data_IF_886690460800
#
_entry.id   IF_886690460800
#
_cell.length_a   1.000
_cell.length_b   1.000
_cell.length_c   1.000
_cell.angle_alpha   90.00
_cell.angle_beta   90.00
_cell.angle_gamma   90.00
#
_symmetry.space_group_name_H-M   'P 1'
#
loop_
_entity.id
_entity.type
_entity.pdbx_description
1 polymer ?
#
# COMPACT_ATOMS: atom_id res chain seq x y z
N UNK A 1 78.38 -25.12 -21.85
CA UNK A 1 78.12 -26.14 -20.89
C UNK A 1 77.17 -25.06 -19.65
N UNK A 2 75.95 -24.85 -19.74
CA UNK A 2 74.92 -23.75 -19.68
C UNK A 2 73.43 -24.27 -19.02
N UNK A 3 73.58 -24.43 -17.63
CA UNK A 3 72.61 -25.18 -16.59
C UNK A 3 71.44 -23.62 -17.13
N UNK A 4 70.15 -24.18 -17.18
CA UNK A 4 68.76 -23.35 -17.44
C UNK A 4 68.35 -24.60 -15.98
N UNK A 5 67.90 -23.48 -14.94
CA UNK A 5 66.78 -24.34 -14.11
C UNK A 5 65.41 -23.90 -14.82
N UNK A 6 64.61 -24.41 -15.06
CA UNK A 6 63.18 -23.96 -14.98
C UNK A 6 62.27 -23.55 -13.61
N UNK A 7 61.78 -22.72 -13.42
CA UNK A 7 61.35 -22.29 -12.63
C UNK A 7 59.67 -22.89 -13.25
N UNK A 8 59.28 -23.91 -12.28
CA UNK A 8 57.62 -24.17 -12.42
C UNK A 8 57.31 -23.15 -10.96
N UNK A 9 55.93 -21.99 -11.93
CA UNK A 9 55.44 -21.53 -11.17
C UNK A 9 53.78 -22.64 -11.06
N UNK A 10 53.70 -22.93 -9.92
CA UNK A 10 52.62 -23.73 -9.31
C UNK A 10 51.50 -22.15 -8.79
N UNK A 11 50.75 -22.08 -9.88
CA UNK A 11 49.78 -20.70 -9.69
C UNK A 11 48.54 -21.74 -8.95
N UNK A 12 48.61 -21.43 -7.69
CA UNK A 12 47.55 -21.83 -6.44
C UNK A 12 46.03 -21.28 -6.96
N UNK A 13 45.32 -21.60 -7.58
CA UNK A 13 44.20 -21.06 -7.89
C UNK A 13 43.12 -21.23 -6.48
N UNK A 14 43.12 -20.42 -5.60
CA UNK A 14 42.30 -20.57 -4.69
C UNK A 14 41.04 -20.00 -5.31
N UNK A 15 39.97 -21.64 -5.23
CA UNK A 15 38.65 -21.62 -5.36
C UNK A 15 37.99 -20.99 -4.08
N UNK A 16 37.68 -19.70 -3.97
CA UNK A 16 36.29 -19.53 -2.82
C UNK A 16 35.43 -19.70 -3.61
N UNK A 17 34.90 -21.18 -3.37
CA UNK A 17 33.60 -21.34 -3.28
C UNK A 17 32.41 -20.38 -2.31
N UNK A 18 32.09 -19.60 -2.44
CA UNK A 18 30.83 -18.76 -2.30
C UNK A 18 30.16 -19.98 -2.15
N UNK A 19 30.19 -20.82 -1.35
CA UNK A 19 29.03 -21.84 -1.12
C UNK A 19 28.07 -20.49 -0.23
N UNK A 20 27.57 -19.55 -0.46
CA UNK A 20 26.43 -19.37 0.39
C UNK A 20 25.52 -20.49 1.08
N UNK A 21 25.40 -20.67 1.79
CA UNK A 21 24.66 -21.83 2.94
C UNK A 21 23.13 -20.93 2.66
N UNK A 22 22.37 -21.27 1.79
CA UNK A 22 21.15 -20.88 1.85
C UNK A 22 20.49 -21.50 2.87
N UNK A 23 20.62 -20.63 4.31
CA UNK A 23 20.17 -20.80 5.29
C UNK A 23 18.27 -20.96 5.31
N UNK A 24 18.19 -22.03 4.87
CA UNK A 24 16.51 -22.19 5.55
C UNK A 24 16.65 -22.64 6.87
N UNK A 25 16.35 -21.23 7.54
CA UNK A 25 15.99 -21.26 8.58
C UNK A 25 14.87 -21.05 8.93
N UNK A 26 14.02 -21.76 8.46
CA UNK A 26 12.37 -22.02 8.85
C UNK A 26 11.81 -21.22 9.98
N UNK A 27 12.48 -20.11 10.30
CA UNK A 27 11.83 -19.15 11.53
C UNK A 27 12.26 -18.19 10.92
N UNK A 28 12.15 -17.89 9.46
CA UNK A 28 12.63 -16.38 8.92
C UNK A 28 11.75 -16.29 7.86
N UNK A 29 10.47 -15.46 7.87
CA UNK A 29 9.61 -15.23 6.30
C UNK A 29 10.43 -13.90 6.03
N UNK A 30 10.76 -14.03 4.58
CA UNK A 30 11.62 -12.54 3.85
C UNK A 30 10.68 -12.12 2.65
N UNK A 31 10.28 -10.68 2.95
CA UNK A 31 9.51 -9.72 2.37
C UNK A 31 10.55 -9.17 1.01
N UNK A 32 10.20 -9.22 -0.03
CA UNK A 32 11.24 -8.00 -1.20
C UNK A 32 10.61 -7.22 -1.39
N UNK A 33 10.44 -5.64 -0.60
CA UNK A 33 9.47 -4.46 -1.69
C UNK A 33 10.17 -3.81 -2.08
N UNK A 34 9.46 -2.63 -3.11
CA UNK A 34 10.07 -2.01 -4.00
C UNK A 34 10.25 -0.71 -3.50
N UNK A 35 10.22 -0.05 -1.97
CA UNK A 35 10.34 0.96 -1.79
C UNK A 35 10.18 0.99 0.00
N UNK A 36 10.38 1.77 0.44
CA UNK A 36 10.71 1.86 2.03
C UNK A 36 9.53 2.95 2.55
N UNK A 37 9.10 2.70 3.83
CA UNK A 37 8.09 2.88 5.04
C UNK A 37 8.55 4.84 5.18
N UNK A 38 7.66 5.26 4.76
CA UNK A 38 7.13 7.21 5.19
C UNK A 38 7.22 7.70 6.28
N UNK A 39 6.29 6.74 7.05
CA UNK A 39 5.45 7.17 8.24
C UNK A 39 5.02 6.25 9.51
N UNK A 40 5.81 5.83 10.32
CA UNK A 40 5.75 4.99 11.53
C UNK A 40 4.48 5.21 12.33
N UNK A 41 3.51 6.40 12.10
CA UNK A 41 2.94 6.86 12.91
C UNK A 41 1.10 6.14 12.65
N UNK A 42 0.59 5.06 13.67
CA UNK A 42 -0.52 4.86 12.94
C UNK A 42 -1.74 5.17 12.60
N UNK A 43 -1.47 6.40 13.51
CA UNK A 43 -2.67 7.47 13.17
C UNK A 43 -2.62 8.00 12.12
N UNK A 44 -1.68 8.27 11.22
CA UNK A 44 -1.35 9.21 9.89
C UNK A 44 -0.56 8.44 8.49
N UNK A 45 -0.02 7.11 8.80
CA UNK A 45 0.61 5.92 8.06
C UNK A 45 -0.80 5.89 7.15
N UNK A 46 -0.52 5.94 5.66
CA UNK A 46 -1.39 5.45 4.18
C UNK A 46 -0.80 5.39 3.24
N UNK A 47 0.16 4.75 3.14
CA UNK A 47 0.88 3.86 2.36
C UNK A 47 2.00 2.42 2.61
N UNK A 48 3.11 2.21 2.27
CA UNK A 48 3.70 1.11 2.23
C UNK A 48 3.91 0.60 3.13
N UNK A 49 3.34 1.94 4.33
CA UNK A 49 3.37 1.27 6.07
C UNK A 49 2.64 -0.24 6.33
N UNK A 50 1.22 -0.15 5.29
CA UNK A 50 0.15 -1.36 6.02
C UNK A 50 1.04 -2.79 5.74
N UNK A 51 2.27 -2.64 4.86
CA UNK A 51 2.66 -4.36 4.88
C UNK A 51 3.58 -4.43 6.34
N UNK A 52 4.49 -3.81 7.24
CA UNK A 52 4.87 -4.16 8.18
C UNK A 52 3.57 -3.72 9.37
N UNK A 53 2.94 -2.72 9.19
CA UNK A 53 2.00 -2.40 10.35
C UNK A 53 0.77 -3.42 10.34
N UNK A 54 0.18 -4.44 9.13
CA UNK A 54 -1.02 -5.30 9.17
C UNK A 54 -0.25 -6.22 10.04
N UNK A 55 0.68 -6.12 10.61
CA UNK A 55 0.98 -7.59 11.52
C UNK A 55 1.33 -6.96 12.79
N UNK A 56 1.65 -5.79 13.06
CA UNK A 56 1.82 -5.17 14.37
C UNK A 56 0.55 -4.59 15.21
N UNK A 57 -0.65 -3.75 14.28
CA UNK A 57 -1.80 -3.35 14.45
C UNK A 57 -3.13 -4.37 14.07
N UNK A 58 -4.07 -4.42 14.92
CA UNK A 58 -5.08 -5.11 14.57
C UNK A 58 -6.77 -4.08 15.04
N UNK A 59 -7.08 -3.76 14.25
CA UNK A 59 -8.78 -3.17 13.70
C UNK A 59 -9.31 -3.82 14.86
N UNK A 60 -10.47 -3.34 14.67
CA UNK A 60 -11.90 -3.48 15.68
C UNK A 60 -12.43 -4.66 15.22
N UNK A 61 -12.96 -4.62 13.92
CA UNK A 61 -13.17 -5.93 12.82
C UNK A 61 -12.60 -5.82 11.54
N UNK A 62 -12.61 -7.28 11.46
CA UNK A 62 -11.87 -7.47 10.02
C UNK A 62 -12.90 -7.60 8.49
N UNK A 63 -12.54 -6.96 7.54
CA UNK A 63 -13.76 -7.45 6.00
C UNK A 63 -12.65 -8.47 5.66
N UNK A 64 -13.99 -9.85 5.86
CA UNK A 64 -13.73 -10.81 4.84
C UNK A 64 -13.50 -10.51 3.47
N UNK A 65 -13.00 -10.11 2.49
CA UNK A 65 -12.48 -10.25 1.46
C UNK A 65 -12.81 -11.32 -0.16
N UNK A 66 -12.62 -12.72 1.00
CA UNK A 66 -12.25 -13.84 0.35
C UNK A 66 -13.85 -14.45 -0.36
N UNK A 67 -14.73 -13.73 0.50
CA UNK A 67 -16.35 -14.20 -0.05
C UNK A 67 -17.11 -12.83 -1.39
N UNK A 68 -17.95 -13.22 -1.79
CA UNK A 68 -18.99 -12.06 -2.62
C UNK A 68 -19.83 -11.30 -1.35
N UNK A 69 -20.24 -12.09 -0.19
CA UNK A 69 -21.45 -11.34 0.60
C UNK A 69 -19.82 -10.17 1.78
N UNK A 70 -18.59 -10.14 1.40
CA UNK A 70 -17.59 -9.36 2.38
C UNK A 70 -17.97 -9.21 4.05
N UNK A 71 -18.01 -10.20 4.23
CA UNK A 71 -18.38 -10.11 5.78
C UNK A 71 -17.67 -9.30 7.15
N UNK A 72 -18.26 -8.94 8.12
CA UNK A 72 -17.11 -8.68 8.99
C UNK A 72 -16.74 -10.06 10.02
N UNK A 73 -15.72 -9.95 10.47
CA UNK A 73 -15.19 -10.58 11.17
C UNK A 73 -14.75 -10.28 12.72
N UNK A 74 -15.06 -10.50 13.53
CA UNK A 74 -14.42 -9.85 14.88
C UNK A 74 -13.07 -9.92 15.27
N UNK A 75 -12.45 -9.08 15.74
CA UNK A 75 -10.88 -8.45 15.62
C UNK A 75 -11.10 -8.50 17.18
N UNK A 76 -10.58 -7.09 17.23
CA UNK A 76 -10.24 -6.71 18.96
C UNK A 76 -12.03 -6.65 19.48
N UNK A 77 -12.88 -6.37 18.61
CA UNK A 77 -14.31 -6.28 19.27
C UNK A 77 -14.94 -8.04 18.36
N UNK A 78 -15.29 -8.35 19.36
CA UNK A 78 -16.40 -9.82 19.65
C UNK A 78 -17.71 -9.44 18.89
N UNK A 79 -18.48 -8.54 19.18
CA UNK A 79 -19.56 -8.46 18.48
C UNK A 79 -20.08 -6.65 18.64
N UNK A 80 -21.41 -6.70 17.67
CA UNK A 80 -21.47 -5.24 17.57
C UNK A 80 -22.92 -5.04 17.46
N UNK A 81 -23.66 -3.79 17.79
CA UNK A 81 -24.89 -3.40 17.57
C UNK A 81 -25.02 -1.95 16.77
N UNK A 82 -25.97 -1.73 16.38
CA UNK A 82 -26.05 -0.39 15.27
C UNK A 82 -27.76 0.06 15.65
N UNK A 83 -27.91 1.59 16.16
CA UNK A 83 -29.51 1.97 15.86
C UNK A 83 -29.72 2.20 14.60
N UNK A 84 -31.26 2.18 14.60
CA UNK A 84 -31.81 2.24 13.44
C UNK A 84 -31.72 3.60 12.55
N UNK A 85 -31.08 4.89 13.26
CA UNK A 85 -31.21 5.55 12.59
C UNK A 85 -29.62 5.83 12.17
N UNK A 86 -28.31 4.19 12.36
CA UNK A 86 -27.69 4.76 12.15
C UNK A 86 -26.33 5.01 12.91
N UNK A 87 -26.83 6.14 13.60
CA UNK A 87 -26.12 7.25 14.13
C UNK A 87 -24.94 6.46 15.46
N UNK A 88 -25.70 5.82 16.72
CA UNK A 88 -25.22 4.80 17.54
C UNK A 88 -24.95 3.59 16.96
N UNK A 89 -23.69 3.51 17.66
CA UNK A 89 -22.57 2.23 17.34
C UNK A 89 -22.18 1.54 18.40
N UNK A 90 -22.50 -0.01 19.47
CA UNK A 90 -21.69 -0.36 20.22
C UNK A 90 -20.88 -1.77 19.98
N UNK A 91 -20.00 -1.43 20.52
CA UNK A 91 -18.95 -2.80 20.08
C UNK A 91 -18.88 -3.30 21.65
N UNK A 92 -18.75 -4.88 21.44
CA UNK A 92 -18.28 -5.26 22.68
C UNK A 92 -16.90 -5.72 22.41
N UNK A 93 -15.68 -5.38 23.06
CA UNK A 93 -14.16 -5.74 22.90
C UNK A 93 -14.07 -6.87 23.84
N UNK A 94 -13.06 -7.61 23.08
CA UNK A 94 -12.49 -8.82 23.34
C UNK A 94 -11.20 -8.60 24.75
N UNK A 95 -11.11 -9.70 25.75
CA UNK A 95 -10.55 -9.78 27.08
C UNK A 95 -9.41 -10.21 26.50
N UNK A 96 -8.57 -10.04 28.13
CA UNK A 96 -7.32 -10.47 27.71
C UNK A 96 -6.56 -10.00 26.71
N UNK A 97 -6.36 -9.11 26.11
CA UNK A 97 -5.57 -8.72 25.41
C UNK A 97 -4.90 -7.61 25.60
N UNK A 98 -3.75 -7.39 25.03
CA UNK A 98 -2.35 -6.87 25.55
C UNK A 98 -1.89 -6.40 24.46
N UNK A 99 -1.20 -4.84 24.42
CA UNK A 99 -0.31 -4.47 23.81
C UNK A 99 0.71 -4.71 24.00
N UNK A 100 1.89 -4.79 22.60
CA UNK A 100 3.46 -4.88 22.67
C UNK A 100 3.63 -4.77 24.03
N UNK A 101 3.56 -3.41 24.41
CA UNK A 101 4.51 -2.74 25.69
C UNK A 101 3.65 -3.06 27.32
N UNK A 102 2.51 -4.32 27.37
CA UNK A 102 2.20 -4.59 28.29
C UNK A 102 1.17 -4.29 28.92
N UNK A 103 0.76 -3.17 28.27
CA UNK A 103 -0.90 -1.64 28.74
C UNK A 103 -1.81 -2.70 28.20
N UNK A 104 -2.87 -2.97 28.88
CA UNK A 104 -3.96 -3.68 28.16
C UNK A 104 -5.17 -3.10 27.45
N UNK A 105 -5.37 -4.03 26.58
CA UNK A 105 -6.61 -3.08 25.51
C UNK A 105 -7.11 -2.99 26.58
N UNK A 106 -8.50 -1.87 26.12
CA UNK A 106 -9.93 -1.92 26.88
C UNK A 106 -10.87 -0.60 26.13
N UNK A 107 -12.06 -0.06 26.47
CA UNK A 107 -13.08 1.00 25.60
C UNK A 107 -11.90 2.42 25.94
N UNK A 108 -11.10 2.65 26.97
CA UNK A 108 -10.44 3.69 26.78
C UNK A 108 -8.97 3.71 25.81
N UNK A 109 -8.43 2.35 25.42
CA UNK A 109 -7.93 2.81 24.78
C UNK A 109 -8.39 2.64 23.00
N UNK A 110 -9.55 2.67 22.69
CA UNK A 110 -10.28 2.61 21.70
C UNK A 110 -10.71 4.19 21.53
N UNK A 111 -11.39 4.97 22.35
CA UNK A 111 -11.71 6.07 22.99
C UNK A 111 -10.25 7.16 22.47
N UNK A 112 -9.14 6.58 23.17
CA UNK A 112 -7.90 7.39 23.29
C UNK A 112 -7.40 7.11 21.59
N UNK A 113 -7.65 6.16 20.98
CA UNK A 113 -6.91 6.20 19.56
C UNK A 113 -7.73 7.05 18.69
N UNK A 114 -9.05 6.71 18.89
CA UNK A 114 -9.94 7.87 17.75
C UNK A 114 -9.87 8.97 18.18
N UNK A 115 -9.69 9.42 19.51
CA UNK A 115 -9.66 11.17 19.83
C UNK A 115 -8.24 11.37 19.34
N UNK A 116 -7.21 10.44 19.61
CA UNK A 116 -5.34 11.08 18.80
C UNK A 116 -5.79 11.30 17.31
N UNK A 117 -6.63 10.29 16.50
CA UNK A 117 -6.60 10.34 14.92
C UNK A 117 -7.29 11.37 14.54
N UNK A 118 -8.49 11.60 15.15
CA UNK A 118 -9.17 12.85 14.66
C UNK A 118 -8.29 14.23 15.07
N UNK A 119 -7.17 14.40 15.90
CA UNK A 119 -7.12 15.82 16.05
C UNK A 119 -5.78 15.99 14.66
N UNK A 120 -5.55 15.20 13.93
CA UNK A 120 -4.56 15.28 13.11
C UNK A 120 -4.78 15.96 11.90
N UNK A 121 -5.82 15.18 11.26
CA UNK A 121 -6.05 16.23 9.95
C UNK A 121 -5.52 16.02 9.20
N UNK A 122 -4.48 14.67 9.07
CA UNK A 122 -3.81 14.09 7.79
C UNK A 122 -4.03 12.86 7.78
N UNK A 123 -3.37 12.31 6.65
CA UNK A 123 -3.65 10.62 6.24
C UNK A 123 -4.87 10.30 6.79
N UNK A 124 -4.87 8.75 6.77
CA UNK A 124 -5.75 8.09 7.17
C UNK A 124 -7.19 8.89 8.31
N UNK A 125 -6.83 9.57 8.35
CA UNK A 125 -7.39 10.49 9.95
C UNK A 125 -8.80 10.81 9.42
N UNK A 126 -9.24 11.64 8.33
CA UNK A 126 -10.07 11.61 7.76
C UNK A 126 -11.50 10.25 7.81
N UNK A 127 -10.75 8.85 8.13
CA UNK A 127 -12.36 7.84 7.78
C UNK A 127 -12.67 8.38 9.35
N UNK A 128 -12.63 8.81 10.62
CA UNK A 128 -13.08 9.09 11.68
C UNK A 128 -13.95 10.08 11.82
N UNK A 129 -14.17 11.08 10.50
CA UNK A 129 -14.94 12.65 10.35
C UNK A 129 -16.07 12.80 10.43
N UNK A 130 -16.86 11.50 10.43
CA UNK A 130 -18.09 11.44 10.62
C UNK A 130 -18.21 11.47 12.32
N UNK A 131 -17.24 10.47 12.83
CA UNK A 131 -17.63 10.19 14.95
C UNK A 131 -17.62 11.51 15.62
N UNK A 132 -18.34 11.75 16.08
CA UNK A 132 -18.70 13.04 16.60
C UNK A 132 -18.20 12.47 18.50
N UNK A 133 -18.01 11.43 19.11
CA UNK A 133 -18.01 10.60 20.44
C UNK A 133 -17.32 9.21 19.84
N UNK A 134 -16.73 9.08 21.14
CA UNK A 134 -16.58 7.66 21.36
C UNK A 134 -16.38 7.64 22.99
N UNK A 135 -17.19 7.27 23.44
CA UNK A 135 -17.55 6.47 25.35
C UNK A 135 -17.33 5.31 25.43
N UNK A 136 -16.16 5.31 26.52
CA UNK A 136 -15.95 3.84 26.84
C UNK A 136 -17.21 3.73 28.23
N UNK A 137 -18.16 2.98 27.81
CA UNK A 137 -19.01 2.51 28.78
C UNK A 137 -19.09 1.80 30.00
N UNK A 138 -17.77 1.11 29.65
CA UNK A 138 -17.50 0.14 30.59
C UNK A 138 -16.26 -0.66 29.85
N UNK A 139 -14.95 -1.24 30.80
CA UNK A 139 -14.03 -1.47 30.49
C UNK A 139 -13.89 -2.17 29.22
N UNK A 140 -14.72 -3.39 28.74
CA UNK A 140 -14.93 -3.44 27.23
C UNK A 140 -16.26 -3.21 26.97
N UNK A 141 -17.24 -2.37 27.16
CA UNK A 141 -18.33 -1.76 26.06
C UNK A 141 -17.79 -0.48 25.55
N UNK A 142 -17.48 -0.23 24.37
CA UNK A 142 -17.66 1.21 23.58
C UNK A 142 -18.67 1.49 22.73
N UNK A 143 -19.09 3.35 22.82
CA UNK A 143 -19.54 3.68 22.04
C UNK A 143 -19.44 4.64 21.41
N UNK A 144 -19.67 4.59 19.97
CA UNK A 144 -19.74 5.38 19.25
C UNK A 144 -21.24 6.20 18.56
N UNK A 145 -20.65 7.24 18.51
CA UNK A 145 -22.41 8.63 18.21
C UNK A 145 -21.47 9.06 16.68
N UNK A 146 -22.40 9.38 16.28
CA UNK A 146 -21.43 9.85 14.74
C UNK A 146 -23.05 10.88 14.42
N UNK A 147 -22.35 12.11 13.74
CA UNK A 147 -23.03 13.19 13.39
C UNK A 147 -23.72 13.09 12.21
N UNK A 148 -23.47 12.10 11.26
CA UNK A 148 -24.25 11.55 9.99
C UNK A 148 -24.04 9.96 9.98
N UNK A 149 -25.28 9.03 9.42
CA UNK A 149 -24.98 7.70 9.24
C UNK A 149 -23.78 7.26 8.54
N UNK A 150 -23.25 6.48 9.02
CA UNK A 150 -21.80 5.67 8.17
C UNK A 150 -21.70 4.47 8.25
N UNK A 151 -21.21 3.82 7.63
CA UNK A 151 -20.87 2.48 7.79
C UNK A 151 -19.71 2.05 8.55
N UNK A 152 -19.36 2.20 9.24
CA UNK A 152 -18.44 2.47 11.22
C UNK A 152 -18.19 1.48 10.91
N UNK A 153 -18.93 0.10 10.73
CA UNK A 153 -18.12 -0.94 10.70
C UNK A 153 -17.19 -1.61 9.28
N UNK A 154 -17.48 -0.68 8.41
CA UNK A 154 -15.73 -0.61 7.28
C UNK A 154 -15.12 0.00 7.86
N UNK A 155 -15.50 1.31 8.32
CA UNK A 155 -14.54 2.38 9.16
C UNK A 155 -13.84 1.80 9.80
N UNK A 156 -14.21 1.29 11.12
CA UNK A 156 -13.18 0.03 11.87
C UNK A 156 -12.68 -1.35 11.63
N UNK A 157 -12.84 -1.16 10.10
CA UNK A 157 -11.96 -2.42 10.11
C UNK A 157 -11.15 -1.79 8.54
N UNK A 158 -10.58 -0.61 8.65
CA UNK A 158 -9.66 -0.41 7.77
C UNK A 158 -7.87 -0.10 8.10
N UNK A 159 -7.41 -1.06 7.03
CA UNK A 159 -5.81 -1.10 7.63
C UNK A 159 -5.50 0.23 7.28
N UNK A 160 -6.33 1.36 7.33
CA UNK A 160 -5.14 2.58 7.68
C UNK A 160 -6.24 3.59 8.40
N UNK A 161 -5.75 4.33 9.18
CA UNK A 161 -5.95 4.93 10.69
C UNK A 161 -7.30 3.96 11.48
N UNK A 162 -7.49 2.88 10.93
CA UNK A 162 -8.51 2.32 12.45
C UNK A 162 -7.58 1.17 13.04
N UNK A 163 -5.76 1.27 12.99
CA UNK A 163 -5.52 0.53 14.21
C UNK A 163 -5.17 0.81 15.40
N UNK A 164 -6.06 -0.19 15.83
CA UNK A 164 -5.66 0.18 17.69
C UNK A 164 -3.89 0.12 18.15
N UNK A 165 -3.95 1.01 19.07
CA UNK A 165 -2.54 0.56 19.64
C UNK A 165 -2.46 1.61 21.09
N UNK A 166 -1.38 1.46 21.28
CA UNK A 166 -1.33 1.54 23.29
C UNK A 166 -1.06 3.16 23.48
N UNK A 167 -1.71 3.15 24.40
CA UNK A 167 -2.72 4.37 25.14
C UNK A 167 -1.37 5.18 25.13
N UNK A 168 -0.17 4.32 26.02
CA UNK A 168 1.23 4.92 26.43
C UNK A 168 1.86 5.71 25.22
N UNK A 169 1.33 5.59 23.81
CA UNK A 169 1.94 6.84 23.22
C UNK A 169 1.78 8.42 23.15
N UNK A 170 0.56 8.45 23.75
CA UNK A 170 0.62 10.07 24.73
C UNK A 170 1.91 10.63 25.18
N UNK A 171 2.70 9.80 25.68
CA UNK A 171 4.09 10.12 26.26
C UNK A 171 5.14 10.00 25.84
N UNK A 172 5.19 9.31 24.22
CA UNK A 172 6.37 9.18 23.53
C UNK A 172 6.95 10.46 22.77
N UNK A 173 7.93 10.72 22.78
CA UNK A 173 8.61 11.67 21.89
C UNK A 173 7.92 11.43 20.30
N UNK A 174 8.36 12.33 19.27
CA UNK A 174 7.69 12.35 18.22
C UNK A 174 9.00 11.27 17.35
N UNK A 175 10.17 11.56 18.02
CA UNK A 175 11.25 10.63 17.39
C UNK A 175 11.12 9.27 17.45
N UNK A 176 10.48 8.55 18.63
CA UNK A 176 10.40 7.25 18.88
C UNK A 176 9.18 7.14 17.95
N UNK A 177 7.94 7.90 18.12
CA UNK A 177 6.87 7.18 17.20
C UNK A 177 7.39 7.03 15.60
N UNK A 178 8.16 8.19 15.05
CA UNK A 178 8.72 7.98 13.78
C UNK A 178 9.66 7.05 13.46
N UNK A 179 10.23 6.32 14.66
CA UNK A 179 11.09 5.40 14.40
C UNK A 179 10.31 3.54 14.84
N UNK A 180 8.89 3.83 14.83
CA UNK A 180 7.76 2.09 15.22
C UNK A 180 8.11 2.04 16.23
N UNK A 181 8.35 2.82 17.49
CA UNK A 181 8.04 1.91 18.85
C UNK A 181 6.53 1.91 18.91
N UNK A 182 5.90 2.42 18.41
CA UNK A 182 4.44 2.60 18.77
C UNK A 182 3.81 0.88 19.22
N UNK A 183 3.40 0.98 20.35
CA UNK A 183 3.11 -0.12 20.33
C UNK A 183 1.39 -0.95 20.05
N UNK A 184 1.24 -2.34 19.48
CA UNK A 184 0.21 -2.74 18.88
C UNK A 184 -0.41 -3.61 19.67
N UNK A 185 -1.28 -4.42 19.13
CA UNK A 185 -1.68 -5.86 19.37
C UNK A 185 -1.40 -7.13 18.57
N UNK A 186 -0.81 -6.86 17.73
CA UNK A 186 -0.90 -7.55 16.39
C UNK A 186 0.12 -9.00 16.84
N UNK A 187 0.07 -9.43 16.12
CA UNK A 187 1.49 -11.07 15.87
C UNK A 187 2.53 -10.92 16.14
N UNK A 188 2.58 -9.73 15.42
CA UNK A 188 4.41 -9.24 15.51
C UNK A 188 4.22 -7.80 16.20
N UNK A 189 5.79 -7.79 16.88
CA UNK A 189 6.34 -6.63 17.14
C UNK A 189 7.68 -6.12 16.40
N UNK A 190 7.99 -4.39 16.62
CA UNK A 190 8.64 -4.40 15.88
C UNK A 190 9.84 -4.60 16.59
N UNK A 191 11.08 -4.71 15.80
CA UNK A 191 12.68 -4.57 16.53
C UNK A 191 13.46 -3.62 15.74
N UNK A 192 13.54 -3.84 14.61
CA UNK A 192 14.88 -2.85 14.30
C UNK A 192 13.84 -2.43 12.77
N UNK A 193 14.58 -0.81 12.38
CA UNK A 193 14.31 -0.66 10.98
C UNK A 193 16.09 0.07 10.57
N UNK A 194 16.34 -0.29 9.20
CA UNK A 194 17.50 0.04 9.00
C UNK A 194 16.70 0.71 7.77
N UNK A 195 16.81 2.20 7.74
CA UNK A 195 16.43 3.09 6.80
C UNK A 195 16.86 2.53 5.06
N UNK A 196 15.64 2.53 4.37
CA UNK A 196 16.32 1.82 2.92
C UNK A 196 16.87 0.20 2.63
N UNK A 197 16.44 -0.39 4.14
CA UNK A 197 17.60 -1.42 3.53
C UNK A 197 16.66 -2.74 4.00
N UNK A 198 16.24 -2.55 5.49
CA UNK A 198 15.38 -3.68 6.37
C UNK A 198 14.55 -3.17 7.09
N UNK A 199 13.15 -3.85 7.12
CA UNK A 199 12.33 -3.75 8.68
C UNK A 199 12.53 -5.13 9.09
N UNK A 200 12.80 -5.38 10.34
CA UNK A 200 12.72 -6.42 11.05
C UNK A 200 11.52 -6.38 12.21
N UNK A 201 10.71 -7.47 12.32
CA UNK A 201 9.89 -7.88 13.51
C UNK A 201 9.67 -8.90 13.82
N UNK A 202 9.51 -8.83 15.19
CA UNK A 202 9.43 -10.40 15.74
C UNK A 202 8.45 -10.78 16.26
N UNK A 203 8.25 -12.17 16.44
CA UNK A 203 7.08 -12.63 17.10
C UNK A 203 6.67 -12.19 18.49
N UNK A 204 5.06 -12.11 18.67
CA UNK A 204 4.60 -11.57 19.94
C UNK A 204 4.02 -13.11 20.56
N UNK A 205 4.98 -13.81 21.59
CA UNK A 205 4.76 -14.59 22.61
C UNK A 205 3.34 -14.91 23.49
N UNK A 206 2.91 -13.24 23.55
CA UNK A 206 1.94 -13.23 24.58
C UNK A 206 0.81 -12.89 23.42
N UNK A 207 0.83 -13.20 21.96
CA UNK A 207 -0.33 -12.56 21.08
C UNK A 207 -1.15 -13.71 21.99
N UNK A 208 -3.07 -12.72 21.72
CA UNK A 208 -4.02 -13.27 22.63
C UNK A 208 -4.97 -14.52 21.51
N UNK A 209 -4.64 -14.89 20.46
CA UNK A 209 -5.26 -15.92 19.84
C UNK A 209 -4.06 -17.06 20.31
N UNK A 210 -3.11 -16.76 20.27
CA UNK A 210 -2.19 -18.08 20.52
C UNK A 210 -1.07 -18.56 18.64
N UNK A 211 -0.37 -19.56 19.64
CA UNK A 211 0.06 -20.14 18.18
C UNK A 211 0.28 -21.15 17.92
N UNK A 212 -0.40 -22.26 18.79
CA UNK A 212 -0.74 -23.69 19.11
C UNK A 212 -1.19 -23.73 17.80
N UNK A 213 -2.33 -23.04 16.81
CA UNK A 213 -2.79 -23.89 15.41
C UNK A 213 -2.25 -22.93 14.18
N UNK A 214 -1.08 -22.44 14.47
CA UNK A 214 -0.57 -21.86 13.22
C UNK A 214 0.63 -22.00 12.84
N UNK A 215 0.99 -22.16 11.82
CA UNK A 215 2.31 -21.97 10.93
C UNK A 215 2.74 -20.64 11.32
N UNK A 216 4.24 -20.42 11.80
CA UNK A 216 4.31 -19.16 11.95
C UNK A 216 6.06 -19.21 12.14
N UNK A 217 6.58 -17.82 12.01
CA UNK A 217 8.04 -17.00 11.81
C UNK A 217 8.09 -16.97 12.92
N UNK A 218 9.14 -16.60 13.52
CA UNK A 218 9.79 -16.34 14.98
C UNK A 218 10.17 -14.67 14.39
N UNK A 219 10.80 -14.60 13.41
CA UNK A 219 11.08 -13.58 12.47
C UNK A 219 10.24 -13.27 11.22
N UNK A 220 9.66 -11.79 10.53
CA UNK A 220 9.48 -11.09 9.66
C UNK A 220 10.71 -10.12 9.43
N UNK A 221 11.57 -10.24 7.81
CA UNK A 221 12.23 -9.36 7.51
C UNK A 221 11.84 -9.15 6.14
N UNK A 222 11.24 -7.44 6.20
CA UNK A 222 10.93 -6.35 4.88
C UNK A 222 12.28 -6.43 4.48
N UNK A 223 12.65 -6.51 3.10
CA UNK A 223 13.93 -6.11 2.22
C UNK A 223 13.40 -4.85 1.83
N UNK A 224 14.20 -3.75 1.31
CA UNK A 224 13.89 -2.80 0.39
C UNK A 224 14.86 -3.18 -0.68
N UNK A 225 14.18 -3.51 -1.79
CA UNK A 225 14.56 -4.01 -3.05
C UNK A 225 14.70 -3.80 -4.50
N UNK A 226 14.70 -2.16 -4.92
CA UNK A 226 13.76 -1.56 -5.68
C UNK A 226 13.96 -1.78 -7.22
N UNK A 227 15.03 -2.25 -7.86
CA UNK A 227 14.58 -2.82 -8.89
C UNK A 227 13.67 -4.46 -8.91
N UNK A 228 13.09 -4.25 -9.99
CA UNK A 228 11.51 -5.97 -9.68
C UNK A 228 12.16 -7.49 -10.59
N UNK A 229 13.29 -6.79 -10.98
CA UNK A 229 14.20 -7.90 -11.73
C UNK A 229 15.27 -8.86 -10.79
N UNK A 230 15.81 -7.90 -9.43
CA UNK A 230 16.37 -8.48 -8.25
C UNK A 230 15.24 -9.06 -7.29
N UNK A 231 14.10 -8.80 -7.00
CA UNK A 231 13.14 -8.91 -6.36
C UNK A 231 12.42 -10.26 -6.84
N UNK A 232 12.40 -10.60 -8.10
CA UNK A 232 12.14 -11.83 -9.19
C UNK A 232 13.62 -13.08 -9.14
N UNK A 233 14.69 -12.50 -8.87
CA UNK A 233 15.34 -13.03 -8.58
C UNK A 233 15.50 -14.24 -7.16
N UNK A 234 15.41 -13.43 -6.09
CA UNK A 234 15.28 -13.49 -5.12
C UNK A 234 14.19 -14.19 -4.62
N UNK A 235 12.75 -14.50 -5.27
CA UNK A 235 11.97 -15.63 -5.13
C UNK A 235 12.37 -17.13 -5.80
N UNK A 236 13.16 -16.72 -6.92
CA UNK A 236 13.76 -17.53 -7.83
C UNK A 236 14.86 -18.48 -7.08
N UNK A 237 15.85 -18.00 -5.99
CA UNK A 237 16.67 -18.08 -5.41
C UNK A 237 16.28 -19.09 -3.86
N UNK A 238 14.83 -18.16 -3.48
CA UNK A 238 14.69 -19.17 -2.24
C UNK A 238 14.97 -17.78 -1.10
N UNK A 239 15.45 -16.77 -1.77
CA UNK A 239 16.13 -15.69 -0.70
C UNK A 239 14.87 -15.16 -0.43
N UNK A 240 14.10 -14.50 -0.96
CA UNK A 240 12.60 -14.21 -0.37
C UNK A 240 11.74 -15.25 -0.53
N UNK A 241 10.52 -15.02 0.29
CA UNK A 241 9.53 -15.92 0.28
C UNK A 241 8.34 -15.14 -0.15
N UNK A 242 7.93 -13.66 -0.09
CA UNK A 242 7.58 -13.10 -1.00
C UNK A 242 7.95 -11.78 -1.53
N UNK A 243 7.33 -11.51 -2.60
CA UNK A 243 7.65 -10.11 -3.30
C UNK A 243 6.56 -9.34 -3.43
N UNK A 244 7.04 -8.23 -3.62
CA UNK A 244 5.63 -6.71 -4.32
C UNK A 244 6.17 -6.43 -5.68
N UNK A 245 5.28 -6.38 -6.25
CA UNK A 245 5.20 -5.69 -7.62
C UNK A 245 6.34 -6.68 -8.52
N UNK A 246 6.00 -7.53 -8.64
CA UNK A 246 6.77 -8.73 -9.83
C UNK A 246 5.58 -8.03 -11.25
N UNK A 247 6.54 -7.89 -12.54
CA UNK A 247 6.07 -7.31 -13.36
C UNK A 247 5.23 -8.53 -14.17
N UNK A 248 3.38 -8.33 -14.25
CA UNK A 248 3.14 -9.35 -14.44
C UNK A 248 3.82 -9.83 -16.25
N UNK A 249 4.46 -9.78 -16.79
CA UNK A 249 5.23 -10.21 -18.22
C UNK A 249 5.97 -11.39 -17.81
N UNK A 250 6.58 -11.31 -16.23
CA UNK A 250 7.51 -12.19 -15.43
C UNK A 250 6.54 -13.62 -14.77
N UNK A 251 5.04 -13.06 -14.77
CA UNK A 251 5.03 -14.18 -14.09
C UNK A 251 4.45 -15.26 -14.22
N UNK A 252 4.38 -15.39 -15.71
CA UNK A 252 4.26 -17.40 -16.32
C UNK A 252 5.64 -17.46 -16.19
N UNK A 253 6.86 -17.26 -16.06
CA UNK A 253 7.78 -17.75 -15.59
C UNK A 253 7.90 -18.13 -14.25
N UNK A 254 7.48 -17.63 -13.16
CA UNK A 254 7.07 -18.10 -11.73
C UNK A 254 6.55 -19.13 -11.79
N UNK A 255 5.25 -19.40 -12.55
CA UNK A 255 4.14 -20.45 -12.54
C UNK A 255 5.41 -22.03 -13.32
N UNK A 256 6.21 -21.49 -13.50
CA UNK A 256 7.16 -22.78 -14.28
C UNK A 256 8.29 -23.11 -13.05
N UNK A 257 8.12 -22.99 -11.75
CA UNK A 257 8.77 -23.44 -10.28
C UNK A 257 7.95 -24.40 -9.84
N UNK A 258 8.91 -25.00 -9.17
CA UNK A 258 8.10 -26.12 -8.56
C UNK A 258 7.44 -25.93 -6.55
N UNK A 259 8.69 -24.78 -6.61
CA UNK A 259 8.49 -24.62 -5.30
C UNK A 259 7.56 -22.60 -4.89
N UNK A 260 7.19 -22.57 -6.38
CA UNK A 260 6.76 -20.89 -6.05
C UNK A 260 4.82 -21.08 -6.84
N UNK A 261 4.52 -20.94 -5.55
CA UNK A 261 3.11 -20.37 -5.60
C UNK A 261 2.56 -18.93 -6.42
N UNK A 262 1.94 -18.94 -7.61
CA UNK A 262 1.44 -17.91 -8.10
C UNK A 262 -0.06 -17.60 -7.96
N UNK A 263 -0.51 -16.76 -7.00
CA UNK A 263 -1.84 -16.76 -6.57
C UNK A 263 -2.50 -15.24 -7.47
N UNK A 264 -3.21 -15.53 -7.66
CA UNK A 264 -4.50 -14.09 -8.22
C UNK A 264 -5.75 -13.87 -6.89
N UNK A 265 -5.77 -12.85 -6.43
CA UNK A 265 -6.84 -12.41 -6.19
C UNK A 265 -7.45 -11.30 -6.45
N UNK A 266 -8.86 -10.85 -6.59
CA UNK A 266 -9.38 -9.48 -7.12
C UNK A 266 -9.10 -8.49 -6.03
N UNK A 267 -8.48 -7.40 -6.49
CA UNK A 267 -8.54 -6.09 -5.68
C UNK A 267 -9.18 -5.19 -6.47
N UNK A 268 -9.41 -4.38 -4.86
CA UNK A 268 -10.01 -2.96 -4.89
C UNK A 268 -9.63 -1.97 -5.50
N UNK A 269 -8.22 -2.03 -6.15
CA UNK A 269 -7.22 -0.82 -6.75
C UNK A 269 -7.83 -0.91 -8.18
N UNK A 270 -7.87 0.82 -8.37
CA UNK A 270 -7.58 1.80 -9.60
C UNK A 270 -6.41 2.53 -9.83
N UNK A 271 -6.06 2.36 -10.80
CA UNK A 271 -4.76 3.11 -11.03
C UNK A 271 -5.27 4.46 -11.86
N UNK A 272 -4.63 5.26 -11.67
CA UNK A 272 -5.73 6.50 -12.20
C UNK A 272 -3.96 7.91 -12.13
N UNK A 273 -4.49 8.60 -12.55
CA UNK A 273 -3.56 9.73 -12.96
C UNK A 273 -4.01 10.86 -12.47
N UNK A 274 -3.69 12.12 -11.46
CA UNK A 274 -4.02 12.94 -10.76
C UNK A 274 -3.66 14.20 -11.44
N UNK A 275 -4.71 15.05 -11.81
CA UNK A 275 -4.36 16.12 -12.67
C UNK A 275 -4.43 17.36 -10.87
N UNK A 276 -3.55 18.31 -11.43
CA UNK A 276 -3.59 19.66 -10.66
C UNK A 276 -4.57 20.53 -11.49
N UNK A 277 -6.09 20.45 -10.92
CA UNK A 277 -6.83 21.68 -11.12
C UNK A 277 -6.82 23.02 -11.16
N UNK A 278 -5.78 23.45 -10.66
CA UNK A 278 -5.56 24.62 -9.92
C UNK A 278 -4.06 25.18 -10.95
N UNK A 279 -3.57 24.55 -11.61
CA UNK A 279 -2.21 24.49 -11.93
C UNK A 279 -2.39 24.65 -13.86
N UNK A 280 -1.93 25.96 -14.37
CA UNK A 280 -1.62 26.06 -15.61
C UNK A 280 -0.89 25.05 -15.98
N UNK A 281 -1.04 24.45 -17.23
CA UNK A 281 -2.40 23.99 -18.25
C UNK A 281 -3.89 23.34 -17.73
N UNK A 282 -3.81 22.28 -17.06
CA UNK A 282 -4.83 21.55 -16.34
C UNK A 282 -5.75 22.66 -15.58
N UNK A 283 -5.71 23.45 -15.30
CA UNK A 283 -6.30 24.14 -15.01
C UNK A 283 -7.76 24.24 -15.80
N UNK A 284 -7.55 24.68 -16.99
CA UNK A 284 -8.42 24.78 -18.03
C UNK A 284 -9.29 23.20 -18.45
N UNK A 285 -10.84 23.33 -18.13
CA UNK A 285 -11.47 22.39 -18.67
C UNK A 285 -10.89 21.11 -19.64
N UNK A 286 -10.94 21.85 -20.77
CA UNK A 286 -11.00 21.42 -22.22
C UNK A 286 -9.85 20.67 -22.56
N UNK A 287 -8.55 20.94 -22.05
CA UNK A 287 -7.25 20.59 -21.87
C UNK A 287 -7.15 18.95 -20.80
N UNK A 288 -8.35 18.93 -19.48
CA UNK A 288 -8.64 18.16 -18.99
C UNK A 288 -9.51 16.84 -19.53
N UNK A 289 -10.25 16.94 -20.50
CA UNK A 289 -11.06 16.93 -21.48
C UNK A 289 -10.77 16.16 -22.48
N UNK A 290 -9.22 17.19 -23.13
CA UNK A 290 -8.48 16.34 -23.69
C UNK A 290 -7.50 15.31 -23.76
N UNK A 291 -6.91 15.24 -22.31
CA UNK A 291 -6.07 13.88 -22.01
C UNK A 291 -7.33 12.67 -21.64
N UNK A 292 -8.36 13.25 -21.14
CA UNK A 292 -9.00 11.98 -20.66
C UNK A 292 -9.49 11.36 -22.16
N UNK A 293 -9.63 12.08 -23.38
CA UNK A 293 -10.12 11.20 -24.76
C UNK A 293 -8.89 10.62 -25.21
N UNK A 294 -7.37 11.45 -25.24
CA UNK A 294 -6.31 10.90 -25.14
C UNK A 294 -5.97 9.77 -24.64
N UNK A 295 -6.45 9.09 -23.37
CA UNK A 295 -6.05 8.27 -22.61
C UNK A 295 -6.88 6.91 -22.85
N UNK A 296 -5.78 5.77 -23.40
CA UNK A 296 -6.49 4.76 -24.36
C UNK A 296 -6.26 3.72 -22.77
N UNK A 297 -7.13 3.77 -22.21
CA UNK A 297 -7.57 2.40 -21.23
C UNK A 297 -7.32 1.26 -21.85
N UNK A 298 -8.29 0.81 -22.68
CA UNK A 298 -8.26 -0.37 -23.36
C UNK A 298 -7.09 -0.86 -23.80
N UNK A 299 -6.12 -0.42 -24.63
CA UNK A 299 -5.04 -0.65 -24.85
C UNK A 299 -4.42 -1.01 -23.45
N UNK A 300 -4.22 0.17 -22.34
CA UNK A 300 -3.10 -0.15 -21.28
C UNK A 300 -3.65 -1.38 -20.48
N UNK A 301 -4.93 -1.36 -20.72
CA UNK A 301 -4.98 -2.91 -19.89
C UNK A 301 -4.93 -4.01 -20.73
N UNK A 302 -4.94 -4.35 -21.83
CA UNK A 302 -4.61 -5.50 -22.60
C UNK A 302 -2.67 -5.30 -22.67
N UNK A 303 -1.79 -4.62 -22.96
CA UNK A 303 -0.80 -4.84 -23.11
C UNK A 303 -0.15 -4.62 -21.70
N UNK A 304 -0.54 -3.64 -20.83
CA UNK A 304 0.40 -3.55 -19.75
C UNK A 304 -0.43 -4.63 -18.05
N UNK A 305 -1.57 -5.02 -18.43
CA UNK A 305 -2.07 -6.04 -17.32
C UNK A 305 -2.79 -7.13 -18.10
N UNK A 306 -2.79 -7.50 -19.26
CA UNK A 306 -3.31 -8.25 -19.56
C UNK A 306 -4.66 -9.01 -19.34
N UNK A 307 -5.22 -10.48 -19.14
CA UNK A 307 -6.02 -10.61 -18.88
C UNK A 307 -6.55 -10.49 -16.93
N UNK A 308 -5.20 -9.96 -16.35
CA UNK A 308 -5.37 -9.92 -14.94
C UNK A 308 -6.03 -8.41 -14.36
N UNK A 309 -6.07 -6.97 -15.85
CA UNK A 309 -6.98 -6.20 -15.47
C UNK A 309 -7.99 -6.00 -15.69
N UNK A 310 -8.45 -5.19 -15.20
CA UNK A 310 -10.03 -4.74 -15.68
C UNK A 310 -10.60 -3.32 -16.15
N UNK A 311 -10.96 -3.40 -17.43
CA UNK A 311 -10.70 -1.59 -17.97
C UNK A 311 -11.91 -0.39 -16.89
N UNK A 312 -11.26 0.15 -16.48
CA UNK A 312 -11.82 1.29 -14.78
C UNK A 312 -13.12 1.80 -15.85
N UNK A 313 -14.59 1.84 -15.11
CA UNK A 313 -15.74 2.35 -15.46
C UNK A 313 -15.99 3.79 -14.51
N UNK A 314 -14.83 4.11 -13.54
CA UNK A 314 -14.85 5.00 -12.52
C UNK A 314 -13.90 5.16 -12.03
N UNK A 315 -14.20 6.40 -10.80
CA UNK A 315 -12.89 6.10 -9.58
C UNK A 315 -12.91 4.76 -8.57
N UNK A 316 -13.99 4.41 -8.45
CA UNK A 316 -14.55 3.22 -7.52
C UNK A 316 -14.36 2.17 -8.18
N UNK A 317 -13.33 0.80 -8.00
CA UNK A 317 -14.00 -0.20 -9.19
C UNK A 317 -14.51 -1.15 -8.89
N UNK A 318 -15.32 -1.59 -10.06
CA UNK A 318 -16.69 -1.73 -10.20
C UNK A 318 -16.84 -3.29 -9.64
N UNK A 319 -15.95 -4.16 -9.24
CA UNK A 319 -15.90 -4.80 -7.86
C UNK A 319 -16.32 -4.90 -6.41
N UNK A 320 -16.57 -3.46 -6.17
CA UNK A 320 -16.77 -2.77 -5.13
C UNK A 320 -18.16 -3.05 -4.84
N UNK A 321 -18.02 -3.25 -3.60
CA UNK A 321 -19.78 -3.32 -2.75
C UNK A 321 -20.44 -1.85 -3.32
N UNK A 322 -21.75 -2.01 -3.36
CA UNK A 322 -22.48 -0.87 -3.47
C UNK A 322 -22.02 0.17 -5.21
N UNK A 323 -21.36 -0.13 -5.66
CA UNK A 323 -20.42 0.03 -6.76
C UNK A 323 -22.07 0.60 -7.82
N UNK A 324 -21.89 2.05 -7.87
CA UNK A 324 -22.71 2.60 -9.16
C UNK A 324 -21.77 2.89 -10.33
N UNK A 325 -22.09 2.49 -11.53
CA UNK A 325 -21.25 2.73 -12.70
C UNK A 325 -22.17 4.52 -12.95
N UNK A 326 -21.13 5.12 -13.65
CA UNK A 326 -21.58 6.46 -13.88
C UNK A 326 -22.25 6.57 -15.21
N UNK A 327 -23.13 7.59 -15.90
CA UNK A 327 -23.73 7.64 -16.84
C UNK A 327 -23.21 7.60 -17.85
N UNK A 328 -21.90 8.19 -18.09
CA UNK A 328 -21.08 8.59 -18.96
C UNK A 328 -19.41 8.64 -18.56
N UNK A 329 -19.17 7.89 -19.51
CA UNK A 329 -17.48 8.07 -19.63
C UNK A 329 -16.39 8.36 -20.67
N UNK A 330 -15.53 9.36 -20.60
CA UNK A 330 -14.90 9.43 -21.68
C UNK A 330 -13.95 8.56 -22.81
N UNK A 331 -14.43 8.27 -24.00
CA UNK A 331 -13.89 7.35 -24.17
C UNK A 331 -12.72 7.60 -25.32
N UNK A 332 -11.78 6.14 -25.46
CA UNK A 332 -10.52 6.98 -26.49
C UNK A 332 -10.89 7.64 -27.57
N UNK A 333 -10.21 8.74 -27.86
CA UNK A 333 -10.81 9.38 -29.14
C UNK A 333 -9.49 10.17 -29.30
N UNK A 334 -8.65 10.24 -30.57
CA UNK A 334 -7.59 11.09 -30.48
C UNK A 334 -8.44 12.36 -31.46
N UNK A 335 -9.41 12.24 -32.36
CA UNK A 335 -9.66 13.53 -33.34
C UNK A 335 -11.16 14.46 -32.52
N UNK A 336 -11.39 13.94 -30.93
CA UNK A 336 -12.54 14.62 -30.33
C UNK A 336 -11.10 15.24 -28.75
N UNK A 337 -10.03 14.43 -28.83
CA UNK A 337 -9.03 15.08 -28.15
C UNK A 337 -8.34 16.38 -28.86
N UNK A 338 -8.35 16.35 -29.81
CA UNK A 338 -8.16 17.44 -30.87
C UNK A 338 -9.04 18.76 -30.37
N UNK A 339 -10.49 18.47 -31.12
CA UNK A 339 -11.22 19.30 -31.01
C UNK A 339 -11.50 19.90 -29.57
N UNK A 340 -11.12 19.24 -28.18
CA UNK A 340 -11.01 19.65 -26.98
C UNK A 340 -9.27 20.90 -26.65
N UNK A 341 -8.73 20.38 -27.45
CA UNK A 341 -7.41 21.20 -27.55
C UNK A 341 -8.14 22.66 -27.93
N UNK A 342 -8.59 22.62 -29.40
CA UNK A 342 -8.74 23.84 -30.26
C UNK A 342 -9.91 24.66 -29.23
N UNK A 343 -11.02 23.70 -28.50
CA UNK A 343 -11.68 24.44 -27.69
C UNK A 343 -11.35 25.34 -26.08
N UNK A 344 -10.10 24.99 -25.76
CA UNK A 344 -9.11 25.44 -24.99
C UNK A 344 -8.60 27.17 -24.54
N UNK A 345 -8.82 27.08 -26.49
CA UNK A 345 -8.16 28.40 -26.55
C UNK A 345 -6.85 28.65 -26.84
N UNK A 346 -6.20 27.39 -25.95
CA UNK A 346 -4.42 27.33 -26.18
C UNK A 346 -3.93 27.20 -27.07
N UNK A 347 -2.47 27.65 -27.38
CA UNK A 347 -1.50 26.93 -28.37
C UNK A 347 -0.88 25.76 -27.75
N UNK A 348 -0.14 24.42 -28.44
CA UNK A 348 0.47 23.45 -28.79
C UNK A 348 1.36 24.11 -27.42
N UNK A 349 2.37 24.95 -28.18
CA UNK A 349 3.32 25.60 -27.37
C UNK A 349 3.09 26.05 -25.72
N UNK A 350 1.79 26.32 -25.52
CA UNK A 350 1.29 26.81 -24.66
C UNK A 350 0.63 25.33 -23.29
N UNK A 351 0.76 24.35 -23.80
CA UNK A 351 0.08 22.93 -23.03
C UNK A 351 1.59 22.31 -22.95
N UNK A 352 2.09 22.16 -21.41
CA UNK A 352 3.05 21.69 -21.32
C UNK A 352 2.91 20.36 -20.00
N UNK A 353 2.78 19.38 -20.25
CA UNK A 353 2.61 18.36 -19.46
C UNK A 353 3.77 17.87 -18.57
N UNK A 354 3.99 17.93 -17.75
CA UNK A 354 5.19 16.77 -16.76
C UNK A 354 4.31 15.46 -16.14
N UNK A 355 4.51 14.53 -16.68
CA UNK A 355 3.98 13.27 -16.27
C UNK A 355 5.14 12.93 -15.00
N UNK A 356 4.47 13.18 -13.72
CA UNK A 356 5.39 11.80 -12.68
C UNK A 356 5.06 10.21 -12.69
N UNK A 357 5.66 9.74 -12.54
CA UNK A 357 5.77 8.16 -12.15
C UNK A 357 6.66 7.56 -11.65
N UNK A 358 6.21 5.98 -11.01
CA UNK A 358 6.63 5.60 -10.05
C UNK A 358 7.39 4.58 -11.10
N UNK A 359 8.94 5.12 -10.70
CA UNK A 359 9.86 3.61 -11.84
C UNK A 359 10.42 3.08 -11.47
N UNK A 360 10.09 2.31 -10.00
CA UNK A 360 10.16 0.95 -9.69
C UNK A 360 9.10 0.53 -10.18
N UNK A 361 7.73 0.45 -11.10
CA UNK A 361 6.87 -0.24 -11.50
C UNK A 361 7.32 0.02 -12.81
N UNK A 362 6.99 -1.49 -13.71
CA UNK A 362 7.08 -1.40 -14.80
C UNK A 362 5.76 -1.48 -15.56
N UNK A 363 4.73 -1.36 -14.88
CA UNK A 363 3.21 -1.48 -14.98
C UNK A 363 2.92 0.14 -15.34
N UNK A 364 3.34 1.40 -14.18
CA UNK A 364 3.03 2.24 -14.06
C UNK A 364 4.41 3.22 -15.64
N UNK A 365 5.46 2.29 -15.79
CA UNK A 365 6.43 3.27 -16.60
C UNK A 365 5.49 3.18 -18.36
N UNK A 366 4.89 1.57 -18.44
CA UNK A 366 4.36 1.32 -19.82
C UNK A 366 2.71 1.74 -19.64
N UNK A 367 2.16 1.77 -18.74
CA UNK A 367 1.02 2.78 -18.60
C UNK A 367 1.56 4.63 -19.66
N UNK A 368 2.57 5.32 -18.63
CA UNK A 368 2.96 6.44 -19.28
C UNK A 368 3.55 6.32 -20.17
N UNK A 369 4.23 5.99 -20.78
CA UNK A 369 4.50 5.77 -22.35
C UNK A 369 3.38 5.74 -23.37
N UNK A 370 2.18 4.99 -22.62
CA UNK A 370 1.34 4.78 -23.72
C UNK A 370 0.72 6.11 -24.11
N UNK A 371 0.66 7.04 -23.15
CA UNK A 371 0.06 8.46 -22.64
C UNK A 371 0.91 9.39 -23.34
N UNK A 372 2.43 9.43 -23.29
CA UNK A 372 2.85 9.87 -23.55
C UNK A 372 2.62 10.21 -25.25
N UNK A 373 2.79 8.94 -26.26
CA UNK A 373 2.62 8.62 -27.53
C UNK A 373 1.33 9.13 -27.69
N UNK A 374 0.26 9.04 -26.63
CA UNK A 374 -1.04 9.91 -27.55
C UNK A 374 -0.85 11.04 -27.16
N UNK A 375 -0.81 11.62 -26.24
CA UNK A 375 -0.53 13.18 -25.77
C UNK A 375 0.31 14.17 -27.21
N UNK A 376 1.61 13.36 -27.58
CA UNK A 376 1.80 14.15 -28.59
C UNK A 376 1.53 13.92 -29.89
N UNK A 377 0.30 12.67 -30.47
CA UNK A 377 -0.27 12.67 -31.21
C UNK A 377 -1.70 13.82 -31.39
N UNK A 378 -1.75 14.22 -30.46
CA UNK A 378 -2.49 15.64 -30.03
C UNK A 378 -2.21 17.06 -29.91
N UNK A 379 -0.86 16.94 -30.25
CA UNK A 379 0.21 18.47 -30.15
C UNK A 379 0.36 19.07 -28.99
N UNK A 380 0.30 17.94 -27.77
CA UNK A 380 1.05 18.32 -26.36
C UNK A 380 2.26 17.56 -26.35
N UNK A 381 3.06 19.38 -25.68
CA UNK A 381 4.53 18.68 -25.49
C UNK A 381 4.44 17.92 -23.57
N UNK A 382 5.22 16.98 -23.50
CA UNK A 382 4.88 16.05 -22.20
C UNK A 382 6.38 15.89 -21.97
N UNK A 383 6.28 15.56 -21.02
CA UNK A 383 7.97 14.77 -20.34
C UNK A 383 7.30 14.35 -19.09
N UNK A 384 8.55 13.40 -19.04
CA UNK A 384 8.12 12.11 -18.17
C UNK A 384 9.58 12.53 -17.21
N UNK A 385 9.09 12.33 -15.72
CA UNK A 385 9.33 12.54 -14.96
C UNK A 385 9.36 11.32 -13.91
N UNK A 386 10.04 10.13 -13.85
CA UNK A 386 10.50 8.86 -12.82
C UNK A 386 10.88 9.42 -11.45
N UNK A 387 10.29 8.54 -10.32
CA UNK A 387 10.94 8.75 -9.48
C UNK A 387 10.02 7.57 -8.09
N UNK A 388 10.92 7.74 -7.15
CA UNK A 388 10.28 6.77 -6.22
C UNK A 388 8.61 6.98 -5.52
N UNK A 389 8.16 5.81 -5.06
CA UNK A 389 6.96 6.12 -4.82
C UNK A 389 6.70 7.27 -3.62
N UNK A 390 7.35 6.85 -2.56
CA UNK A 390 7.73 8.24 -1.58
C UNK A 390 7.82 9.64 -2.38
N UNK A 391 9.15 9.79 -2.90
CA UNK A 391 9.23 11.22 -3.40
C UNK A 391 7.97 11.75 -4.39
N UNK A 392 7.28 11.20 -5.21
CA UNK A 392 6.32 11.47 -6.12
C UNK A 392 5.28 11.54 -4.96
N UNK A 393 4.90 10.75 -4.27
CA UNK A 393 3.68 10.92 -3.45
C UNK A 393 3.84 12.08 -2.54
N UNK A 394 5.05 12.28 -2.03
CA UNK A 394 5.12 14.13 -1.10
C UNK A 394 4.79 15.37 -1.99
N UNK A 395 5.00 15.03 -3.54
CA UNK A 395 4.59 16.15 -4.56
C UNK A 395 3.51 16.00 -4.58
N UNK A 396 2.71 15.04 -4.39
CA UNK A 396 1.20 15.21 -4.66
C UNK A 396 0.97 15.54 -3.52
N UNK A 397 0.69 15.28 -2.83
CA UNK A 397 0.46 16.15 -1.30
C UNK A 397 0.59 17.15 -1.24
N UNK A 398 1.39 17.65 -1.14
CA UNK A 398 2.10 19.67 -1.34
C UNK A 398 1.03 20.15 -3.10
N UNK A 399 0.72 19.09 -3.61
CA UNK A 399 -0.21 20.01 -4.69
C UNK A 399 0.84 20.72 -5.42
N UNK A 400 2.16 20.50 -5.49
CA UNK A 400 2.87 20.71 -6.12
C UNK A 400 3.41 20.10 -7.65
N UNK A 401 2.72 19.53 -8.38
CA UNK A 401 2.82 18.51 -9.22
C UNK A 401 1.61 18.14 -9.98
N UNK A 402 1.71 18.06 -11.37
CA UNK A 402 0.38 17.55 -11.63
C UNK A 402 1.09 15.80 -12.09
N UNK A 403 0.31 14.65 -11.15
CA UNK A 403 0.97 13.44 -11.42
C UNK A 403 -0.34 12.51 -12.03
#
# INVERSE_FOLDING_TARGET
MAWIKRLAFFSLALYISCTSEINNNGDVFVVATYDDVTDWDPATAYSLEVLPMSNMYEPLLWLDASGDDHKMIPGLATDYTKSEDGLIWKFELRKNVYFHDGEYFNANAVKYVVDRNKSFYRGASYIWSNVKEVRADSEHGVTFILDKPAPLDRIVSSQYGAWMYSPATKNMSSDSIAKGHVAGTGPYMFNSWQRNHQIELVRNNRYWRGWEQSHYFETIQIRVVSESSTRLQMIESGLADYAVLIPNQLLDRLKTLDDVRVSFFPAWINHFYLLNTKKHPTDNIFVRRALAAAFDRKKINQYVYGDLGREPTGLIPSNTPLFIAPDSLINFDLEKAKKYIKQSGLSNKEINIDISYVSTSEEYRLTTLTMFDNFRKIGINTKLKPGLWSANWEKAKDRKSVV
#
